data_IF_425646727177
#
_entry.id   IF_425646727177
#
_cell.length_a   1.000
_cell.length_b   1.000
_cell.length_c   1.000
_cell.angle_alpha   90.00
_cell.angle_beta   90.00
_cell.angle_gamma   90.00
#
_symmetry.space_group_name_H-M   'P 1'
#
loop_
_entity.id
_entity.type
_entity.pdbx_description
1 polymer ?
#
# COMPACT_ATOMS: atom_id res chain seq x y z
N UNK A 1 -5.53 -25.12 22.65
CA UNK A 1 -5.17 -26.38 21.53
C UNK A 1 -5.57 -25.15 20.38
N UNK A 2 -5.77 -24.01 20.15
CA UNK A 2 -6.07 -22.93 19.29
C UNK A 2 -4.67 -22.56 18.73
N UNK A 3 -3.21 -22.02 19.74
CA UNK A 3 -2.38 -21.59 19.25
C UNK A 3 -1.78 -22.31 18.04
N UNK A 4 -1.37 -23.73 18.37
CA UNK A 4 -0.47 -24.48 17.62
C UNK A 4 -1.00 -24.32 16.20
N UNK A 5 -2.02 -23.81 15.79
CA UNK A 5 -2.24 -23.90 14.25
C UNK A 5 -1.83 -22.75 13.26
N UNK A 6 -1.44 -21.48 14.48
CA UNK A 6 -1.40 -20.03 13.18
C UNK A 6 0.31 -20.14 13.12
N UNK A 7 0.83 -21.39 14.46
CA UNK A 7 2.42 -21.28 14.06
C UNK A 7 2.83 -22.20 13.13
N UNK A 8 1.97 -23.08 12.51
CA UNK A 8 2.14 -24.15 11.57
C UNK A 8 1.97 -23.51 10.35
N UNK A 9 0.90 -22.46 10.19
CA UNK A 9 0.56 -21.82 8.63
C UNK A 9 1.68 -20.43 8.51
N UNK A 10 2.62 -20.40 9.37
CA UNK A 10 3.35 -18.94 9.13
C UNK A 10 4.92 -20.20 8.92
N UNK A 11 5.23 -21.23 9.30
CA UNK A 11 6.09 -22.00 9.00
C UNK A 11 5.82 -22.51 7.30
N UNK A 12 5.03 -23.19 6.78
CA UNK A 12 4.78 -23.82 5.37
C UNK A 12 5.33 -22.09 4.63
N UNK A 13 5.17 -21.03 4.86
CA UNK A 13 6.00 -20.19 4.13
C UNK A 13 7.19 -20.00 4.16
N UNK A 14 8.18 -20.26 4.65
CA UNK A 14 9.63 -20.34 5.11
C UNK A 14 9.95 -21.26 4.95
N UNK A 15 9.74 -22.79 3.94
CA UNK A 15 10.59 -23.67 3.77
C UNK A 15 10.42 -23.94 2.26
N UNK A 16 10.11 -22.82 1.13
CA UNK A 16 10.78 -23.03 0.26
C UNK A 16 12.03 -23.10 -0.07
N UNK A 17 12.79 -23.72 0.44
CA UNK A 17 14.47 -23.70 -0.60
C UNK A 17 14.15 -24.79 -1.45
N UNK A 18 13.96 -24.25 -2.97
CA UNK A 18 14.85 -24.75 -3.85
C UNK A 18 15.83 -25.10 -4.26
N UNK A 19 16.43 -26.71 -3.94
CA UNK A 19 17.48 -27.21 -4.24
C UNK A 19 17.41 -26.76 -5.92
N UNK A 20 17.98 -25.78 -6.09
CA UNK A 20 18.48 -26.02 -7.65
C UNK A 20 19.54 -26.11 -8.36
N UNK A 21 19.52 -26.99 -8.91
CA UNK A 21 21.54 -27.28 -9.31
C UNK A 21 21.89 -26.29 -9.75
N UNK A 22 23.37 -25.73 -9.44
CA UNK A 22 23.95 -24.28 -9.62
C UNK A 22 24.53 -25.33 -11.15
N UNK A 23 23.81 -24.33 -11.87
CA UNK A 23 24.66 -24.25 -13.46
C UNK A 23 25.93 -23.65 -13.09
N UNK A 24 26.98 -23.61 -13.22
CA UNK A 24 28.17 -23.09 -13.17
C UNK A 24 28.52 -21.66 -13.91
N UNK A 25 27.74 -21.87 -15.20
CA UNK A 25 27.87 -21.03 -16.10
C UNK A 25 27.07 -19.61 -16.24
N UNK A 26 26.26 -19.90 -15.81
CA UNK A 26 24.49 -18.64 -15.82
C UNK A 26 25.26 -17.32 -15.33
N UNK A 27 25.90 -16.24 -15.77
CA UNK A 27 25.85 -14.99 -15.08
C UNK A 27 24.90 -14.00 -14.25
N UNK A 28 24.54 -13.98 -13.20
CA UNK A 28 23.47 -14.21 -12.34
C UNK A 28 22.38 -12.79 -12.73
N UNK A 29 21.61 -12.17 -13.43
CA UNK A 29 21.14 -10.51 -13.85
C UNK A 29 21.28 -10.11 -12.52
N UNK A 30 21.62 -8.89 -13.08
CA UNK A 30 21.51 -7.55 -12.08
C UNK A 30 20.43 -7.11 -11.91
N UNK A 31 19.71 -7.34 -11.07
CA UNK A 31 18.26 -6.51 -10.46
C UNK A 31 18.13 -5.31 -9.37
N UNK A 32 18.49 -3.74 -10.20
CA UNK A 32 17.62 -3.01 -9.45
C UNK A 32 16.92 -2.66 -8.65
N UNK A 33 16.82 -1.88 -7.81
CA UNK A 33 15.79 -1.45 -6.35
C UNK A 33 15.46 -0.15 -7.22
N UNK A 34 14.20 -0.37 -7.44
CA UNK A 34 13.81 1.19 -7.83
C UNK A 34 12.94 1.46 -6.81
N UNK A 35 13.39 2.85 -5.97
CA UNK A 35 12.74 3.38 -4.60
C UNK A 35 12.29 4.27 -5.23
N UNK A 36 11.33 5.05 -4.44
CA UNK A 36 10.98 6.87 -4.49
C UNK A 36 10.27 6.80 -2.98
N UNK A 37 10.35 7.99 -2.73
CA UNK A 37 10.14 8.84 -1.52
C UNK A 37 8.97 10.18 -2.07
N UNK A 38 7.44 10.11 -1.45
CA UNK A 38 6.76 11.01 -1.86
C UNK A 38 5.91 11.55 -0.61
N UNK A 39 6.11 13.00 -1.03
CA UNK A 39 4.98 14.09 0.10
C UNK A 39 3.54 13.72 -0.16
N UNK A 40 2.39 13.87 0.04
CA UNK A 40 1.39 13.57 -0.96
C UNK A 40 0.50 14.69 0.18
N UNK A 41 -0.46 15.14 -0.82
CA UNK A 41 -1.12 16.38 0.18
C UNK A 41 -2.41 16.76 -1.09
N UNK A 42 -3.60 16.78 -0.38
CA UNK A 42 -4.72 16.98 -0.74
C UNK A 42 -6.16 16.89 0.06
N UNK A 43 -7.54 16.71 -0.23
CA UNK A 43 -8.55 16.30 0.39
C UNK A 43 -8.78 15.41 1.47
N UNK A 44 -9.95 15.14 2.40
CA UNK A 44 -10.29 13.72 2.80
C UNK A 44 -11.39 14.27 3.31
N UNK A 45 -12.56 13.06 3.33
CA UNK A 45 -14.23 13.01 3.87
C UNK A 45 -13.56 11.93 5.27
N UNK A 46 -14.21 12.19 5.72
CA UNK A 46 -14.42 11.63 7.04
C UNK A 46 -15.67 11.19 7.60
N UNK A 47 -16.17 10.06 7.98
CA UNK A 47 -17.06 9.69 8.46
C UNK A 47 -16.81 8.66 9.25
N UNK A 48 -17.40 8.72 10.45
CA UNK A 48 -17.38 7.03 11.81
C UNK A 48 -18.40 7.01 12.57
N UNK A 49 -19.37 6.61 12.72
CA UNK A 49 -20.58 6.88 13.08
C UNK A 49 -20.31 6.27 14.74
N UNK A 50 -19.20 5.75 15.04
CA UNK A 50 -18.46 5.18 16.30
C UNK A 50 -18.73 6.71 16.96
N UNK A 51 -17.79 7.62 16.32
CA UNK A 51 -17.41 8.67 17.07
C UNK A 51 -18.16 10.10 16.76
N UNK A 52 -19.44 10.04 15.70
CA UNK A 52 -20.20 11.07 15.54
C UNK A 52 -21.12 10.47 14.18
N UNK A 53 -22.27 11.29 14.16
CA UNK A 53 -22.83 10.68 12.74
C UNK A 53 -22.78 11.72 11.79
N UNK A 54 -22.06 12.64 11.86
CA UNK A 54 -21.85 13.82 11.48
C UNK A 54 -20.34 13.95 10.18
N UNK A 55 -20.62 13.80 9.11
CA UNK A 55 -19.19 13.87 8.12
C UNK A 55 -18.47 14.96 8.19
N UNK A 56 -16.76 14.55 8.60
CA UNK A 56 -15.99 15.73 8.15
C UNK A 56 -15.29 16.43 6.85
N UNK A 57 -14.79 17.00 7.12
CA UNK A 57 -14.07 17.41 5.40
C UNK A 57 -12.72 18.39 5.75
N UNK A 58 -11.55 18.29 5.04
CA UNK A 58 -10.41 18.81 5.76
C UNK A 58 -9.65 18.61 4.40
N UNK A 59 -8.10 18.57 5.16
CA UNK A 59 -6.53 18.00 4.19
C UNK A 59 -6.28 16.67 4.71
N UNK A 60 -5.60 15.95 3.70
CA UNK A 60 -4.80 15.50 3.64
C UNK A 60 -3.40 15.46 3.64
N UNK A 61 -2.52 14.63 4.50
CA UNK A 61 -0.76 14.91 4.33
C UNK A 61 -0.90 13.52 4.69
N UNK A 62 0.58 12.90 3.36
CA UNK A 62 0.93 11.60 3.74
C UNK A 62 2.43 11.97 3.47
N UNK A 63 3.81 11.06 3.85
CA UNK A 63 4.75 10.48 3.52
C UNK A 63 4.88 9.22 3.21
N UNK A 64 5.24 8.62 1.78
CA UNK A 64 5.43 7.82 1.30
C UNK A 64 6.39 7.27 0.78
N UNK A 65 6.48 5.93 0.89
CA UNK A 65 8.09 4.94 0.89
C UNK A 65 7.55 4.10 -0.28
N UNK A 66 8.55 3.83 -1.32
CA UNK A 66 7.93 2.39 -2.47
C UNK A 66 9.24 2.27 -2.67
N UNK A 67 9.37 0.56 -2.92
CA UNK A 67 10.02 -0.09 -3.37
C UNK A 67 9.52 -1.16 -4.41
N UNK A 68 10.02 -0.97 -5.64
CA UNK A 68 9.92 -2.31 -6.51
C UNK A 68 11.30 -2.71 -7.01
N UNK A 69 11.27 -3.83 -7.47
CA UNK A 69 12.87 -5.24 -7.55
C UNK A 69 12.20 -6.48 -8.54
N UNK A 70 12.76 -6.78 -8.99
CA UNK A 70 12.49 -7.84 -9.79
C UNK A 70 12.96 -9.13 -8.95
N UNK A 71 12.45 -9.98 -8.64
CA UNK A 71 12.41 -11.63 -7.87
C UNK A 71 13.49 -12.29 -8.42
N UNK A 72 14.36 -13.00 -7.39
CA UNK A 72 15.48 -14.10 -7.82
C UNK A 72 14.80 -14.86 -8.72
N UNK A 73 13.74 -15.62 -8.45
CA UNK A 73 12.90 -16.36 -9.29
C UNK A 73 12.28 -15.92 -10.44
N UNK A 74 12.62 -15.85 -11.60
CA UNK A 74 12.10 -15.66 -13.04
C UNK A 74 12.30 -14.51 -12.79
N UNK A 75 13.13 -13.19 -12.77
CA UNK A 75 13.07 -12.38 -12.45
C UNK A 75 12.68 -11.05 -13.60
N UNK A 76 12.58 -11.89 -15.05
CA UNK A 76 12.16 -11.42 -16.14
C UNK A 76 10.44 -11.30 -16.14
N UNK A 77 9.55 -11.84 -15.22
CA UNK A 77 7.78 -12.01 -15.20
C UNK A 77 7.87 -11.39 -13.74
N UNK A 78 8.35 -11.95 -12.87
CA UNK A 78 7.92 -11.47 -11.18
C UNK A 78 8.55 -9.93 -10.67
N UNK A 79 7.75 -9.46 -10.51
CA UNK A 79 8.37 -8.26 -9.57
C UNK A 79 7.29 -8.16 -8.26
N UNK A 80 8.42 -7.57 -7.27
CA UNK A 80 7.94 -7.41 -5.76
C UNK A 80 7.97 -5.71 -5.75
N UNK A 81 6.85 -5.67 -4.82
CA UNK A 81 6.58 -4.21 -4.65
C UNK A 81 6.44 -4.07 -2.65
N UNK A 82 7.26 -3.65 -2.29
CA UNK A 82 6.82 -2.49 -0.85
C UNK A 82 6.36 -1.63 -1.07
N UNK A 83 5.58 -1.03 -0.42
CA UNK A 83 5.20 0.23 -0.18
C UNK A 83 4.62 0.51 1.46
N UNK A 84 5.02 1.67 2.11
CA UNK A 84 4.84 2.37 3.67
C UNK A 84 3.96 3.59 3.08
N UNK A 85 3.16 3.88 3.96
CA UNK A 85 2.92 5.66 4.05
C UNK A 85 2.61 5.78 5.25
N UNK A 86 2.45 7.32 5.90
CA UNK A 86 1.96 7.69 7.24
C UNK A 86 1.28 9.17 6.56
N UNK A 87 -0.04 8.93 6.82
CA UNK A 87 -1.03 9.56 6.54
C UNK A 87 -1.67 10.46 7.65
N UNK A 88 -1.97 11.47 7.45
CA UNK A 88 -3.11 12.33 8.91
C UNK A 88 -3.61 13.18 8.31
N UNK A 89 -4.92 13.09 8.18
CA UNK A 89 -6.06 13.79 8.00
C UNK A 89 -6.66 14.98 8.94
N UNK A 90 -6.91 16.09 8.47
CA UNK A 90 -7.25 17.06 9.33
C UNK A 90 -8.98 17.70 9.14
N UNK A 91 -10.07 16.91 9.46
CA UNK A 91 -11.05 17.10 8.89
C UNK A 91 -12.00 18.20 9.87
N UNK A 92 -12.77 18.79 9.14
CA UNK A 92 -13.78 19.77 10.28
C UNK A 92 -14.99 19.43 9.80
N UNK A 93 -16.19 20.17 10.74
CA UNK A 93 -17.52 19.40 10.20
C UNK A 93 -18.07 20.78 9.56
N UNK A 94 -19.87 20.24 9.29
CA UNK A 94 -20.15 21.64 8.42
C UNK A 94 -20.03 22.84 9.17
N UNK A 95 -20.07 22.77 10.59
CA UNK A 95 -20.39 23.81 11.22
C UNK A 95 -19.15 24.73 11.87
N UNK A 96 -17.98 23.72 11.02
CA UNK A 96 -16.63 24.05 11.78
C UNK A 96 -16.45 24.34 13.06
N UNK A 97 -17.03 23.76 14.27
CA UNK A 97 -17.23 24.38 15.50
C UNK A 97 -16.34 22.37 16.21
N UNK A 98 -15.75 21.57 15.61
CA UNK A 98 -15.56 20.64 15.85
C UNK A 98 -14.56 20.12 14.81
N UNK A 99 -13.53 19.43 15.28
CA UNK A 99 -12.50 19.00 14.35
C UNK A 99 -12.26 17.17 14.65
N UNK A 100 -12.14 16.79 13.85
CA UNK A 100 -11.41 15.21 13.45
C UNK A 100 -10.25 14.87 12.80
N UNK A 101 -9.39 14.25 13.55
CA UNK A 101 -8.42 13.62 13.40
C UNK A 101 -8.08 12.47 13.18
N UNK A 102 -7.30 12.26 11.93
CA UNK A 102 -6.89 10.78 10.94
C UNK A 102 -5.83 10.15 11.28
N UNK A 103 -4.91 9.55 11.95
CA UNK A 103 -3.65 8.93 12.16
C UNK A 103 -3.89 7.21 11.46
N UNK A 104 -2.91 7.23 10.60
CA UNK A 104 -2.75 5.98 10.06
C UNK A 104 -1.46 5.52 9.41
N UNK A 105 -0.83 4.70 9.63
CA UNK A 105 0.27 3.67 8.53
C UNK A 105 -0.44 2.57 8.02
N UNK A 106 -0.04 2.33 6.58
CA UNK A 106 -0.36 2.05 6.09
C UNK A 106 1.19 0.87 5.49
N UNK A 107 0.71 -0.58 5.38
CA UNK A 107 1.94 -1.22 4.72
C UNK A 107 1.91 -2.06 4.09
N UNK A 108 2.06 -2.29 2.83
CA UNK A 108 1.79 -3.05 2.14
C UNK A 108 3.38 -4.14 1.00
N UNK A 109 2.66 -5.44 1.13
CA UNK A 109 3.56 -5.91 0.02
C UNK A 109 3.02 -6.82 -0.77
N UNK A 110 3.22 -6.52 -2.08
CA UNK A 110 2.75 -7.37 -3.44
C UNK A 110 3.78 -7.94 -4.07
N UNK A 111 2.99 -9.49 -5.02
CA UNK A 111 3.71 -9.93 -5.70
C UNK A 111 2.99 -9.90 -7.08
N UNK A 112 3.71 -9.83 -8.30
CA UNK A 112 3.23 -9.44 -9.52
C UNK A 112 3.48 -9.96 -10.02
N UNK A 113 2.99 -10.95 -11.67
CA UNK A 113 3.42 -11.68 -13.08
C UNK A 113 3.55 -10.17 -14.40
N UNK A 114 4.38 -9.81 -14.31
CA UNK A 114 4.63 -8.88 -15.76
C UNK A 114 4.45 -9.19 -17.28
N UNK A 115 3.96 -8.53 -17.93
CA UNK A 115 3.96 -8.79 -19.30
C UNK A 115 4.58 -7.62 -20.22
N UNK A 116 5.20 -7.98 -21.47
CA UNK A 116 5.17 -7.13 -21.75
C UNK A 116 3.99 -6.73 -23.09
N UNK A 117 3.18 -6.11 -23.76
CA UNK A 117 2.23 -5.84 -24.45
C UNK A 117 3.24 -5.31 -26.28
N UNK A 118 3.62 -6.63 -26.65
CA UNK A 118 4.20 -6.42 -27.80
C UNK A 118 3.42 -5.20 -29.04
N UNK A 119 2.54 -5.57 -28.95
CA UNK A 119 1.31 -4.46 -30.00
C UNK A 119 1.46 -3.35 -29.56
N UNK A 120 2.01 -2.62 -28.55
CA UNK A 120 2.44 -1.06 -27.86
C UNK A 120 3.63 -0.56 -27.57
N UNK A 121 4.55 -0.62 -28.06
CA UNK A 121 5.83 -0.13 -27.61
C UNK A 121 6.01 0.66 -26.36
N UNK A 122 6.70 0.10 -25.37
CA UNK A 122 6.72 0.74 -23.78
C UNK A 122 5.52 0.52 -23.25
N UNK A 123 4.57 -0.41 -23.42
CA UNK A 123 3.32 -0.63 -22.51
C UNK A 123 3.73 -2.07 -21.59
N UNK A 124 3.65 -2.04 -20.33
CA UNK A 124 3.90 -3.36 -19.85
C UNK A 124 2.93 -3.41 -18.46
N UNK A 125 2.10 -4.78 -19.00
CA UNK A 125 1.54 -4.85 -17.29
C UNK A 125 1.74 -5.69 -16.78
N UNK A 126 1.59 -5.66 -15.51
CA UNK A 126 1.36 -6.46 -14.22
C UNK A 126 0.41 -6.69 -13.37
N UNK A 127 0.58 -7.90 -12.83
CA UNK A 127 -0.93 -8.35 -11.95
C UNK A 127 -0.63 -9.25 -11.13
N UNK A 128 -1.46 -8.96 -9.88
CA UNK A 128 -0.77 -10.57 -9.02
C UNK A 128 -1.01 -10.04 -7.36
N UNK A 129 -1.19 -10.81 -6.25
CA UNK A 129 -1.30 -10.86 -4.94
C UNK A 129 -0.58 -9.54 -3.98
N UNK A 130 -1.80 -8.98 -3.47
CA UNK A 130 -1.13 -7.90 -2.69
C UNK A 130 -1.71 -8.34 -0.95
N UNK A 131 -0.98 -7.41 0.34
CA UNK A 131 -1.06 -8.15 1.32
C UNK A 131 -0.86 -7.00 1.73
N UNK A 132 -1.87 -6.23 2.94
CA UNK A 132 -1.82 -4.92 3.57
C UNK A 132 -2.26 -5.00 4.96
N UNK A 133 -1.08 -4.19 5.79
CA UNK A 133 -1.67 -4.23 6.98
C UNK A 133 -1.88 -2.29 7.27
N UNK A 134 -2.90 -2.39 7.92
CA UNK A 134 -3.03 -1.23 8.54
C UNK A 134 -2.92 -0.81 10.34
N UNK A 135 -2.95 0.34 10.53
CA UNK A 135 -2.90 0.27 11.95
C UNK A 135 -3.37 2.23 12.04
N UNK A 136 -4.20 2.56 13.00
CA UNK A 136 -4.16 3.98 12.61
C UNK A 136 -5.29 3.90 13.78
N UNK A 137 -5.73 5.56 14.06
CA UNK A 137 -6.88 6.14 15.08
C UNK A 137 -7.67 7.44 14.45
N UNK A 138 -9.06 7.54 14.76
CA UNK A 138 -9.34 8.56 14.41
C UNK A 138 -9.84 8.73 15.88
N UNK A 139 -9.54 10.67 15.95
CA UNK A 139 -9.98 11.34 17.14
C UNK A 139 -10.37 12.10 16.96
N UNK A 140 -11.94 12.65 17.72
CA UNK A 140 -12.70 13.67 18.05
C UNK A 140 -13.16 14.27 18.73
N UNK A 141 -11.87 15.18 19.68
CA UNK A 141 -11.85 16.10 20.82
C UNK A 141 -13.25 16.37 21.36
N UNK A 142 -14.42 16.96 20.30
CA UNK A 142 -15.22 16.95 21.19
C UNK A 142 -16.21 15.84 22.00
N UNK A 143 -15.83 14.73 21.53
CA UNK A 143 -16.26 13.57 22.21
C UNK A 143 -15.65 13.39 23.35
N UNK A 144 -16.61 13.39 24.73
CA UNK A 144 -15.82 13.50 26.04
C UNK A 144 -15.95 12.25 26.37
N UNK A 145 -16.47 11.65 25.98
CA UNK A 145 -16.88 9.63 26.67
C UNK A 145 -15.75 8.93 25.95
N UNK A 146 -15.64 9.12 24.62
CA UNK A 146 -14.96 8.23 23.71
C UNK A 146 -14.40 9.29 22.75
N UNK A 147 -13.68 9.43 22.83
CA UNK A 147 -12.57 10.76 21.63
C UNK A 147 -11.84 9.74 20.51
N UNK A 148 -11.55 8.84 20.83
CA UNK A 148 -10.65 7.51 19.94
C UNK A 148 -11.66 6.65 19.39
N UNK A 149 -11.27 6.43 18.22
CA UNK A 149 -11.68 4.97 17.27
C UNK A 149 -10.37 4.25 17.16
N UNK A 150 -9.85 3.20 17.29
CA UNK A 150 -8.54 2.29 16.88
C UNK A 150 -9.23 2.09 15.60
N UNK A 151 -8.31 1.73 14.81
CA UNK A 151 -8.25 1.24 12.83
C UNK A 151 -7.28 -0.01 13.35
N UNK A 152 -7.24 -1.04 12.46
CA UNK A 152 -6.73 -2.04 12.18
C UNK A 152 -7.29 -2.98 11.56
N UNK A 153 -6.43 -3.29 10.54
CA UNK A 153 -6.98 -4.01 9.67
C UNK A 153 -5.61 -5.11 8.54
N UNK A 154 -5.82 -6.38 8.81
CA UNK A 154 -5.01 -7.36 7.97
C UNK A 154 -5.72 -7.76 6.85
N UNK A 155 -5.22 -7.33 5.25
CA UNK A 155 -6.20 -7.51 4.30
C UNK A 155 -5.31 -8.54 3.35
N UNK A 156 -5.46 -9.27 2.50
CA UNK A 156 -5.10 -9.92 1.14
C UNK A 156 -5.75 -10.17 0.06
N UNK A 157 -5.29 -8.82 -1.33
CA UNK A 157 -5.95 -9.15 -2.60
C UNK A 157 -5.44 -9.01 -3.53
N UNK A 158 -5.79 -8.18 -4.55
CA UNK A 158 -5.32 -7.62 -5.81
C UNK A 158 -4.68 -6.67 -6.36
N UNK A 159 -3.45 -6.50 -6.75
CA UNK A 159 -3.27 -5.57 -7.76
C UNK A 159 -3.18 -5.44 -8.96
N UNK A 160 -2.87 -4.63 -9.93
CA UNK A 160 -2.79 -4.21 -11.02
C UNK A 160 -1.61 -3.11 -11.59
N UNK A 161 -0.94 -3.30 -12.35
CA UNK A 161 0.23 -2.30 -12.50
C UNK A 161 0.01 -1.88 -14.40
N UNK A 162 -0.02 -1.12 -14.70
CA UNK A 162 -0.03 -0.38 -16.29
C UNK A 162 1.19 0.35 -16.13
N UNK A 163 2.21 0.26 -17.28
CA UNK A 163 3.61 0.75 -17.07
C UNK A 163 3.94 1.38 -18.72
N UNK A 164 3.97 2.83 -18.79
CA UNK A 164 3.88 2.95 -20.26
C UNK A 164 5.59 4.17 -19.77
N UNK A 165 6.51 3.85 -20.71
CA UNK A 165 7.76 4.13 -20.79
C UNK A 165 7.78 5.05 -22.28
N UNK A 166 7.66 6.21 -22.02
CA UNK A 166 7.63 7.14 -23.71
C UNK A 166 8.85 8.13 -23.09
N UNK A 167 8.78 8.90 -24.15
CA UNK A 167 9.82 10.11 -24.33
C UNK A 167 9.58 11.41 -24.83
N UNK A 168 9.34 12.54 -24.41
CA UNK A 168 8.98 13.98 -24.50
C UNK A 168 10.04 14.85 -25.01
N UNK A 169 10.34 14.77 -25.91
CA UNK A 169 11.64 15.43 -26.47
C UNK A 169 12.68 14.56 -25.96
N UNK A 170 13.39 14.62 -25.28
CA UNK A 170 14.54 14.07 -24.76
C UNK A 170 14.73 13.55 -23.52
N UNK A 171 13.49 13.92 -22.38
CA UNK A 171 13.18 13.87 -21.26
C UNK A 171 12.38 11.94 -21.29
N UNK A 172 13.18 10.76 -21.13
CA UNK A 172 12.37 9.98 -20.44
C UNK A 172 11.45 9.86 -19.11
N UNK A 173 9.87 9.84 -19.67
CA UNK A 173 8.82 9.60 -18.93
C UNK A 173 8.34 8.32 -18.63
N UNK A 174 8.09 7.49 -17.23
CA UNK A 174 7.52 6.50 -17.02
C UNK A 174 5.95 7.30 -16.14
N UNK A 175 4.82 6.61 -17.13
CA UNK A 175 4.07 6.53 -16.70
C UNK A 175 3.36 5.57 -16.00
N UNK A 176 3.22 5.61 -15.07
CA UNK A 176 2.23 4.20 -14.08
C UNK A 176 0.79 4.50 -13.63
N UNK A 177 -0.19 3.75 -13.59
CA UNK A 177 -1.33 3.24 -13.30
C UNK A 177 -1.36 2.07 -12.48
N UNK A 178 -1.65 2.13 -10.93
CA UNK A 178 -2.13 1.03 -10.29
C UNK A 178 -3.34 1.07 -8.93
N UNK A 179 -4.01 0.32 -9.28
CA UNK A 179 -4.92 0.01 -8.72
C UNK A 179 -5.11 -1.26 -7.92
N UNK A 180 -5.14 -1.16 -6.61
CA UNK A 180 -5.32 -2.40 -5.46
C UNK A 180 -6.33 -2.05 -4.43
N UNK A 181 -7.14 -3.56 -4.83
CA UNK A 181 -7.92 -3.85 -4.35
C UNK A 181 -8.04 -5.05 -3.01
N UNK A 182 -8.39 -4.84 -1.50
CA UNK A 182 -8.73 -6.07 -1.01
C UNK A 182 -9.86 -6.82 -1.25
N UNK A 183 -9.67 -8.21 -0.85
CA UNK A 183 -10.58 -9.08 -1.08
C UNK A 183 -11.03 -9.84 -0.15
N UNK A 184 -9.89 -10.25 1.05
CA UNK A 184 -10.29 -10.62 2.09
C UNK A 184 -9.27 -10.68 3.42
N UNK A 185 -9.93 -10.92 4.21
CA UNK A 185 -8.50 -10.17 5.56
C UNK A 185 -9.97 -10.34 6.74
N UNK A 186 -8.99 -9.43 7.63
CA UNK A 186 -9.46 -9.27 9.37
C UNK A 186 -9.64 -8.13 9.59
N UNK A 187 -10.52 -7.29 9.81
CA UNK A 187 -10.66 -5.83 10.54
C UNK A 187 -10.75 -5.50 11.93
N UNK A 188 -10.43 -4.90 12.72
CA UNK A 188 -11.24 -4.31 14.31
C UNK A 188 -11.78 -3.60 14.21
N UNK A 189 -13.05 -3.59 15.21
CA UNK A 189 -14.30 -2.69 15.12
C UNK A 189 -15.24 -2.96 16.53
N UNK A 190 -14.88 -2.64 17.14
CA UNK A 190 -15.68 -2.31 18.35
C UNK A 190 -17.30 -2.25 18.36
N UNK A 191 -17.94 -2.91 19.22
CA UNK A 191 -19.69 -2.65 19.07
C UNK A 191 -20.03 -1.02 19.22
N UNK A 192 -21.26 -0.50 18.59
CA UNK A 192 -21.70 0.53 18.52
C UNK A 192 -21.78 0.92 20.17
N UNK A 193 -21.06 1.66 20.50
CA UNK A 193 -21.65 1.79 22.41
C UNK A 193 -20.85 1.94 23.03
N UNK A 194 -20.00 0.41 22.54
CA UNK A 194 -18.70 -0.08 23.61
C UNK A 194 -17.49 0.76 23.71
N UNK A 195 -17.46 1.13 24.80
CA UNK A 195 -16.23 1.65 25.40
C UNK A 195 -14.88 1.00 25.15
N UNK A 196 -14.06 1.69 25.30
CA UNK A 196 -12.96 0.87 25.65
C UNK A 196 -12.06 0.67 26.75
N UNK A 197 -13.18 1.17 27.79
CA UNK A 197 -12.50 0.68 29.11
C UNK A 197 -13.15 -1.29 29.42
N UNK A 198 -14.35 -1.01 28.59
CA UNK A 198 -14.99 -2.63 28.69
C UNK A 198 -14.24 -3.28 28.08
N UNK A 199 -13.47 -2.96 26.69
CA UNK A 199 -12.24 -3.47 26.56
C UNK A 199 -11.05 -4.03 27.09
N UNK A 200 -10.83 -3.25 27.88
CA UNK A 200 -9.81 -3.19 28.86
C UNK A 200 -9.98 -4.03 29.93
N UNK A 201 -11.27 -4.37 30.44
CA UNK A 201 -11.55 -4.49 31.25
C UNK A 201 -11.67 -6.55 31.17
N UNK A 202 -11.55 -7.19 29.60
CA UNK A 202 -11.44 -8.14 29.17
C UNK A 202 -12.58 -8.48 28.37
N UNK A 203 -13.36 -7.26 27.68
CA UNK A 203 -14.67 -7.72 26.95
C UNK A 203 -14.23 -7.56 25.90
N UNK A 204 -13.55 -8.85 25.01
CA UNK A 204 -12.69 -8.79 23.59
C UNK A 204 -13.80 -9.68 22.76
N UNK A 205 -14.83 -9.98 22.95
CA UNK A 205 -16.04 -10.50 21.93
C UNK A 205 -16.36 -9.75 20.87
N UNK A 206 -16.17 -9.80 19.61
CA UNK A 206 -16.74 -9.86 18.86
C UNK A 206 -15.68 -8.24 18.41
N UNK A 207 -14.82 -8.25 18.67
CA UNK A 207 -13.35 -7.31 18.49
C UNK A 207 -13.09 -7.25 16.72
N UNK A 208 -12.92 -8.74 16.00
CA UNK A 208 -12.40 -9.01 14.96
C UNK A 208 -13.26 -9.48 13.84
N UNK A 209 -13.35 -8.63 13.16
CA UNK A 209 -14.31 -9.38 12.00
C UNK A 209 -13.70 -9.87 10.65
N UNK A 210 -13.95 -10.68 10.09
CA UNK A 210 -13.72 -11.24 8.72
C UNK A 210 -14.09 -9.81 7.78
N UNK A 211 -13.04 -9.72 6.69
CA UNK A 211 -12.83 -8.61 5.90
C UNK A 211 -13.74 -9.32 4.29
N UNK A 212 -14.45 -8.70 3.84
CA UNK A 212 -15.05 -8.84 2.54
C UNK A 212 -15.31 -7.45 1.83
N UNK A 213 -15.69 -7.32 0.57
CA UNK A 213 -15.76 -6.17 0.08
C UNK A 213 -17.13 -5.58 0.21
N UNK A 214 -17.94 -6.81 0.44
CA UNK A 214 -19.41 -6.38 1.38
C UNK A 214 -19.22 -5.62 2.97
N UNK A 215 -18.21 -5.34 3.52
CA UNK A 215 -18.48 -4.87 4.87
C UNK A 215 -17.08 -4.55 5.20
N UNK A 216 -15.61 -4.28 4.09
CA UNK A 216 -14.55 -3.81 4.42
C UNK A 216 -14.39 -3.54 2.86
N UNK A 217 -14.96 -2.71 2.20
CA UNK A 217 -14.15 -1.81 1.06
C UNK A 217 -13.14 -1.03 1.11
N UNK A 218 -12.39 -1.52 -0.23
CA UNK A 218 -10.94 -0.79 -0.03
C UNK A 218 -10.55 -0.46 -1.71
N UNK A 219 -10.41 0.88 -2.28
CA UNK A 219 -9.92 0.82 -3.30
C UNK A 219 -8.75 2.03 -3.76
N UNK A 220 -7.21 1.57 -3.51
CA UNK A 220 -6.27 2.58 -3.22
C UNK A 220 -6.08 2.41 -4.79
N UNK A 221 -5.70 4.01 -5.31
CA UNK A 221 -5.69 3.93 -6.83
C UNK A 221 -4.04 4.48 -7.07
N UNK A 222 -3.41 4.57 -7.73
CA UNK A 222 -2.01 5.36 -7.51
C UNK A 222 -1.50 5.16 -9.12
N UNK A 223 -1.88 6.43 -9.40
CA UNK A 223 -1.03 7.31 -10.68
C UNK A 223 -0.22 8.13 -10.58
N UNK A 224 0.80 7.46 -11.36
CA UNK A 224 2.44 8.55 -10.92
C UNK A 224 3.13 8.81 -12.70
N UNK A 225 4.20 9.89 -12.80
CA UNK A 225 4.66 10.16 -13.61
C UNK A 225 6.24 10.38 -13.48
N UNK A 226 6.73 10.01 -13.62
CA UNK A 226 8.16 9.73 -13.25
C UNK A 226 9.11 10.06 -14.20
N UNK A 227 9.52 11.56 -14.43
CA UNK A 227 10.20 12.39 -15.05
C UNK A 227 11.76 12.52 -14.83
N UNK A 228 12.55 11.58 -15.62
CA UNK A 228 13.93 11.50 -15.34
C UNK A 228 14.88 11.94 -15.79
N UNK A 229 15.56 12.35 -15.21
CA UNK A 229 16.76 13.44 -15.00
C UNK A 229 18.28 12.75 -14.65
N UNK A 230 18.83 11.80 -15.78
CA UNK A 230 20.15 11.06 -15.18
C UNK A 230 19.71 9.66 -14.59
N UNK A 231 20.20 9.55 -13.21
CA UNK A 231 19.59 8.51 -12.50
C UNK A 231 18.83 8.53 -11.18
N UNK A 232 18.10 10.00 -11.21
CA UNK A 232 17.31 9.95 -10.51
C UNK A 232 15.90 11.00 -11.22
N UNK A 233 14.79 10.60 -10.39
CA UNK A 233 13.36 10.96 -11.26
C UNK A 233 12.58 12.18 -10.52
N UNK A 234 12.06 13.42 -10.69
CA UNK A 234 11.10 13.70 -10.47
C UNK A 234 9.93 12.64 -10.37
N UNK A 235 9.10 12.51 -9.52
CA UNK A 235 7.75 11.73 -9.38
C UNK A 235 6.69 12.67 -9.53
N UNK A 236 5.80 13.02 -9.68
CA UNK A 236 4.72 13.75 -9.48
C UNK A 236 3.65 12.76 -10.02
N UNK A 237 2.15 12.71 -9.03
CA UNK A 237 1.33 11.51 -8.67
C UNK A 237 0.09 12.28 -8.87
N UNK A 238 -1.04 11.49 -8.73
CA UNK A 238 -2.38 11.20 -8.16
C UNK A 238 -2.51 10.14 -7.35
N UNK A 239 -3.11 10.43 -5.97
CA UNK A 239 -3.47 8.91 -5.24
C UNK A 239 -4.60 9.08 -4.55
N UNK A 240 -5.51 8.45 -5.00
CA UNK A 240 -7.04 8.08 -4.44
C UNK A 240 -7.19 7.18 -3.60
N UNK A 241 -7.43 7.52 -2.49
CA UNK A 241 -8.14 6.16 -1.71
C UNK A 241 -9.40 6.22 -1.28
N UNK A 242 -10.38 5.36 -1.58
CA UNK A 242 -11.56 5.20 -1.21
C UNK A 242 -11.64 3.98 -0.32
N UNK A 243 -12.76 4.31 0.72
CA UNK A 243 -12.53 3.27 2.33
C UNK A 243 -13.82 3.21 2.59
N UNK A 244 -14.46 2.36 2.50
CA UNK A 244 -15.96 2.26 3.34
C UNK A 244 -16.06 0.75 4.16
N UNK A 245 -16.28 0.75 5.27
CA UNK A 245 -16.52 -0.56 6.24
C UNK A 245 -17.72 -0.04 7.29
N UNK A 246 -18.59 -1.53 7.16
CA UNK A 246 -20.14 -1.51 7.82
C UNK A 246 -19.88 -2.71 8.70
N UNK A 247 -20.05 -2.56 9.51
CA UNK A 247 -19.86 -3.78 10.67
C UNK A 247 -20.69 -3.24 11.98
N UNK A 248 -21.37 -4.15 13.23
CA UNK A 248 -21.58 -4.03 14.04
C UNK A 248 -22.45 -2.47 14.44
N UNK A 249 -23.11 -2.36 13.39
CA UNK A 249 -23.56 -1.06 13.62
C UNK A 249 -23.14 0.06 12.78
N UNK A 250 -21.55 -0.05 13.43
CA UNK A 250 -20.82 1.23 13.08
C UNK A 250 -20.42 1.46 11.00
N UNK A 251 -20.74 2.19 10.82
CA UNK A 251 -20.17 2.80 9.41
C UNK A 251 -18.59 4.00 9.30
N UNK A 252 -17.65 3.31 8.69
CA UNK A 252 -16.63 4.28 8.53
C UNK A 252 -16.56 4.56 6.93
N UNK A 253 -16.26 5.92 6.75
CA UNK A 253 -15.90 5.91 5.33
C UNK A 253 -14.74 6.79 5.62
N UNK A 254 -13.76 6.81 4.39
CA UNK A 254 -12.63 7.75 4.37
C UNK A 254 -12.27 7.90 2.86
N UNK A 255 -12.59 9.27 2.00
CA UNK A 255 -12.08 9.16 0.95
C UNK A 255 -10.93 10.11 1.21
N UNK A 256 -10.20 9.68 0.26
CA UNK A 256 -8.83 10.86 -0.53
C UNK A 256 -8.44 11.10 -1.50
N UNK A 257 -8.28 12.55 -2.03
CA UNK A 257 -7.68 12.60 -3.25
C UNK A 257 -6.48 13.53 -2.97
N UNK A 258 -5.24 13.13 -3.46
CA UNK A 258 -4.06 13.71 -3.34
C UNK A 258 -3.04 14.16 -4.69
N UNK A 259 -2.62 14.38 -4.46
CA UNK A 259 -1.09 15.35 -5.29
C UNK A 259 0.18 14.52 -4.24
N UNK A 260 0.62 14.06 -5.49
CA UNK A 260 1.74 13.56 -4.93
C UNK A 260 2.77 14.28 -5.52
N UNK A 261 4.30 14.37 -4.61
CA UNK A 261 5.43 14.74 -5.08
C UNK A 261 6.28 14.51 -4.45
N UNK A 262 7.72 14.10 -5.16
CA UNK A 262 8.59 13.21 -4.67
C UNK A 262 9.89 13.19 -5.70
N UNK A 263 11.06 11.96 -5.25
CA UNK A 263 12.12 11.37 -5.79
C UNK A 263 12.13 10.15 -6.01
N UNK A 264 12.25 9.63 -6.77
CA UNK A 264 12.40 8.33 -7.68
C UNK A 264 13.90 8.03 -7.96
N UNK A 265 14.18 6.90 -8.45
CA UNK A 265 15.51 6.62 -8.94
C UNK A 265 15.63 4.80 -8.66
N UNK A 266 16.87 4.24 -9.15
CA UNK A 266 16.72 2.84 -9.60
C UNK A 266 18.70 3.09 -8.68
N UNK A 267 18.36 2.06 -7.78
CA UNK A 267 20.02 1.80 -7.17
C UNK A 267 20.10 0.34 -7.40
N UNK A 268 21.29 -0.23 -7.89
CA UNK A 268 22.12 -1.49 -7.71
C UNK A 268 22.75 -1.37 -6.68
N UNK A 269 22.69 -2.51 -6.04
CA UNK A 269 23.40 -3.14 -4.47
C UNK A 269 24.21 -3.59 -4.98
N UNK A 270 25.47 -3.47 -5.34
CA UNK A 270 26.77 -4.38 -5.66
C UNK A 270 27.16 -5.33 -4.40
N UNK A 271 26.88 -6.16 -4.60
CA UNK A 271 27.55 -7.55 -3.25
C UNK A 271 29.05 -7.08 -3.13
N UNK A 272 29.17 -7.30 -1.94
CA UNK A 272 30.49 -7.40 -0.98
C UNK A 272 31.76 -7.42 -1.98
N UNK A 273 31.89 -7.98 -3.04
CA UNK A 273 32.90 -7.50 -3.85
C UNK A 273 33.13 -6.47 -5.41
N UNK A 274 31.68 -5.90 -4.89
CA UNK A 274 31.50 -4.52 -6.25
C UNK A 274 31.84 -5.04 -7.49
N UNK A 275 32.35 -6.00 -7.91
CA UNK A 275 32.66 -6.17 -9.26
C UNK A 275 31.71 -6.66 -10.10
N UNK A 276 31.14 -5.47 -11.06
CA UNK A 276 29.96 -6.01 -12.08
C UNK A 276 30.67 -6.65 -13.30
N UNK A 277 30.02 -7.55 -13.14
CA UNK A 277 30.39 -9.14 -14.56
C UNK A 277 29.86 -7.92 -15.79
N UNK A 278 30.45 -7.34 -16.93
CA UNK A 278 30.47 -7.18 -18.08
C UNK A 278 29.65 -7.33 -18.61
N UNK A 279 29.34 -8.81 -18.76
CA UNK A 279 28.30 -9.84 -19.31
C UNK A 279 26.73 -9.72 -18.48
N UNK A 280 26.58 -9.14 -17.34
CA UNK A 280 25.25 -9.91 -16.68
C UNK A 280 24.42 -8.18 -17.52
N UNK A 281 23.40 -9.40 -17.88
CA UNK A 281 22.20 -8.56 -17.53
C UNK A 281 21.25 -7.98 -16.86
N UNK A 282 20.83 -6.50 -17.12
CA UNK A 282 20.06 -6.00 -15.55
C UNK A 282 18.40 -5.86 -16.26
N UNK A 283 18.11 -6.37 -14.93
CA UNK A 283 16.52 -6.30 -15.37
C UNK A 283 15.87 -5.36 -14.14
N UNK A 284 15.30 -4.90 -14.81
CA UNK A 284 14.98 -3.14 -14.02
C UNK A 284 12.92 -3.75 -13.61
N UNK A 285 12.75 -3.51 -12.61
CA UNK A 285 10.85 -3.58 -12.52
C UNK A 285 10.19 -2.69 -13.25
N UNK A 286 10.95 -1.45 -13.57
CA UNK A 286 10.32 -0.19 -14.21
C UNK A 286 10.58 -0.05 -15.61
N UNK A 287 11.63 -0.24 -15.82
CA UNK A 287 12.17 -0.06 -17.21
C UNK A 287 12.54 -0.95 -18.17
#
# INVERSE_FOLDING_TARGET
MKLKLLASALTVCLSMTSHGGENIDSVRPLRPVAAAYTLEIGSAHLADTYLTPLKYTGQHFALAYERLQAMRHNPDRNIMQLRGSLGLNHCENPARNATMWDLALDLSWSMMWRYDIEAVSGLRLAWGGNTGLRAGAMYLARNGNNPVAAKGAWTIGLTGMATYNLRLGRLPVTLRYQPTLPLTGVFFSPDYGELYYEIYLGNHSGLVHAAWPGNYFRLDNLLTADLRFGDTALRIGYHGDIFSSKVNNIVTHRFTHTLSIGVSGEWLSLGRNGRIDRRARIISALY
#
